data_IF_240796418841
#
_entry.id   IF_240796418841
#
_cell.length_a   1.000
_cell.length_b   1.000
_cell.length_c   1.000
_cell.angle_alpha   90.00
_cell.angle_beta   90.00
_cell.angle_gamma   90.00
#
_symmetry.space_group_name_H-M   'P 1'
#
loop_
_entity.id
_entity.type
_entity.pdbx_description
1 polymer ?
#
# COMPACT_ATOMS: atom_id res chain seq x y z
N UNK A 1 10.10 11.82 -3.74
CA UNK A 1 9.18 13.00 -4.53
C UNK A 1 8.63 14.27 -3.69
N UNK A 2 8.62 15.56 -3.63
CA UNK A 2 7.97 16.37 -3.21
C UNK A 2 6.76 16.34 -2.60
N UNK A 3 5.77 15.71 -3.21
CA UNK A 3 4.32 15.57 -3.01
C UNK A 3 4.23 14.76 -1.48
N UNK A 4 4.87 13.62 -1.52
CA UNK A 4 4.54 12.16 -0.85
C UNK A 4 5.61 13.36 0.94
N UNK A 5 6.82 13.68 0.43
CA UNK A 5 7.35 14.25 1.47
C UNK A 5 6.32 15.59 2.35
N UNK A 6 5.39 16.33 1.27
CA UNK A 6 4.74 17.59 2.00
C UNK A 6 3.40 16.85 2.60
N UNK A 7 2.87 15.82 2.08
CA UNK A 7 1.56 15.18 2.64
C UNK A 7 2.29 14.76 4.09
N UNK A 8 3.20 13.99 4.18
CA UNK A 8 4.46 13.78 5.66
C UNK A 8 4.22 14.62 6.53
N UNK A 9 4.51 15.67 6.01
CA UNK A 9 5.29 17.20 6.99
C UNK A 9 3.91 17.46 7.37
N UNK A 10 2.53 17.42 6.92
CA UNK A 10 1.64 17.86 7.26
C UNK A 10 1.13 17.19 8.60
N UNK A 11 1.25 15.79 8.45
CA UNK A 11 0.34 15.02 9.12
C UNK A 11 1.60 15.03 10.24
N UNK A 12 2.87 14.59 10.47
CA UNK A 12 3.73 15.22 11.22
C UNK A 12 3.43 15.81 11.82
N UNK A 13 3.07 17.39 11.33
CA UNK A 13 2.85 18.99 12.27
C UNK A 13 1.48 18.71 13.27
N UNK A 14 0.64 17.46 12.83
CA UNK A 14 -0.78 17.58 13.21
C UNK A 14 0.04 17.15 15.08
N UNK A 15 1.43 15.81 15.13
CA UNK A 15 1.56 15.19 16.01
C UNK A 15 1.22 15.55 17.23
N UNK A 16 1.88 17.04 17.74
CA UNK A 16 1.65 17.99 19.09
C UNK A 16 0.42 17.87 19.68
N UNK A 17 -0.33 18.33 18.51
CA UNK A 17 -2.16 18.54 18.85
C UNK A 17 -2.52 17.35 19.52
N UNK A 18 -2.44 16.28 18.89
CA UNK A 18 -3.17 15.09 18.64
C UNK A 18 -2.65 14.55 20.08
N UNK A 19 -1.48 14.81 20.64
CA UNK A 19 -0.35 14.30 21.63
C UNK A 19 0.41 12.87 20.90
N UNK A 20 0.42 12.84 20.05
CA UNK A 20 1.52 11.80 19.67
C UNK A 20 2.99 11.58 19.32
N UNK A 21 3.65 11.38 19.68
CA UNK A 21 5.55 11.71 18.99
C UNK A 21 5.67 10.65 17.58
N UNK A 22 5.28 10.31 17.15
CA UNK A 22 5.16 9.44 15.54
C UNK A 22 5.89 9.92 14.86
N UNK A 23 6.65 9.58 14.09
CA UNK A 23 7.63 10.07 13.35
C UNK A 23 7.18 9.48 11.80
N UNK A 24 6.84 10.68 11.12
CA UNK A 24 6.23 10.70 9.44
C UNK A 24 6.83 10.82 8.38
N UNK A 25 6.83 9.55 7.51
CA UNK A 25 8.02 9.88 6.67
C UNK A 25 7.30 9.82 5.24
N UNK A 26 7.74 10.68 4.27
CA UNK A 26 6.89 10.37 3.06
C UNK A 26 7.63 10.20 1.93
N UNK A 27 7.63 9.60 0.82
CA UNK A 27 8.78 9.45 -0.21
C UNK A 27 8.26 8.29 -1.47
N UNK A 28 8.92 8.69 -2.53
CA UNK A 28 8.72 7.69 -3.50
C UNK A 28 9.53 6.62 -3.61
N UNK A 29 10.43 6.10 -2.37
CA UNK A 29 11.40 5.18 -2.57
C UNK A 29 11.26 4.17 -1.65
N UNK A 30 10.69 2.58 -1.81
CA UNK A 30 10.47 1.44 -0.65
C UNK A 30 11.16 1.19 0.37
N UNK A 31 12.39 2.42 -0.10
CA UNK A 31 13.89 1.37 0.96
C UNK A 31 13.09 1.94 2.59
N UNK A 32 12.34 3.44 2.46
CA UNK A 32 12.15 3.83 3.36
C UNK A 32 11.01 2.98 4.34
N UNK A 33 10.29 2.56 3.41
CA UNK A 33 9.02 1.12 4.27
C UNK A 33 9.98 -0.63 4.53
N UNK A 34 11.33 -0.38 4.43
CA UNK A 34 12.21 -1.70 5.18
C UNK A 34 11.53 -2.02 6.32
N UNK A 35 11.26 -3.34 6.86
CA UNK A 35 11.50 -3.65 7.86
C UNK A 35 10.24 -3.32 8.55
N UNK A 36 9.16 -2.75 7.99
CA UNK A 36 7.61 -2.26 8.45
C UNK A 36 7.04 -3.26 9.39
N UNK A 37 6.50 -3.43 10.18
CA UNK A 37 5.57 -4.21 10.96
C UNK A 37 4.06 -4.67 9.92
N UNK A 38 3.80 -3.07 9.82
CA UNK A 38 2.57 -3.32 8.88
C UNK A 38 2.20 -2.37 7.79
N UNK A 39 2.17 -3.05 6.73
CA UNK A 39 2.32 -2.15 5.16
C UNK A 39 0.21 -2.28 5.08
N UNK A 40 0.14 -0.99 4.60
CA UNK A 40 -1.20 -0.82 3.98
C UNK A 40 -1.11 -0.24 2.69
N UNK A 41 -1.83 -1.15 1.57
CA UNK A 41 -1.69 -1.07 0.05
C UNK A 41 -3.16 -0.62 0.09
N UNK A 42 -2.87 0.53 -0.66
CA UNK A 42 -4.21 1.58 -1.14
C UNK A 42 -3.97 1.98 -2.38
N UNK A 43 -3.21 1.44 -3.21
CA UNK A 43 -2.92 2.11 -4.44
C UNK A 43 -3.33 0.65 -5.18
N UNK A 44 -4.18 1.75 -6.81
CA UNK A 44 -5.23 1.12 -7.17
C UNK A 44 -6.11 2.64 -7.94
N UNK A 45 -6.49 2.33 -9.53
CA UNK A 45 -7.27 3.26 -9.89
C UNK A 45 -8.89 2.98 -9.47
N UNK A 46 -9.46 4.04 -9.75
CA UNK A 46 -11.04 3.87 -9.09
C UNK A 46 -11.80 3.49 -10.62
N UNK A 47 -12.91 2.77 -10.81
CA UNK A 47 -13.66 2.41 -11.68
C UNK A 47 -14.37 3.86 -12.79
N UNK A 48 -13.83 3.60 -13.98
CA UNK A 48 -14.22 4.85 -14.94
C UNK A 48 -14.84 4.30 -15.37
N UNK A 49 -16.05 5.70 -16.26
CA UNK A 49 -16.80 5.39 -17.12
C UNK A 49 -16.87 4.53 -18.22
N UNK A 50 -17.55 3.63 -18.50
CA UNK A 50 -17.41 2.75 -19.45
C UNK A 50 -16.23 1.30 -19.40
N UNK A 51 -15.60 1.55 -18.09
CA UNK A 51 -14.24 0.01 -17.60
C UNK A 51 -15.77 -0.69 -17.21
N UNK A 52 -15.27 -2.00 -17.44
CA UNK A 52 -15.81 -3.39 -17.31
C UNK A 52 -15.17 -3.69 -15.99
N UNK A 53 -16.25 -4.65 -14.70
CA UNK A 53 -15.26 -5.15 -13.73
C UNK A 53 -13.86 -5.85 -14.32
N UNK A 54 -13.59 -6.57 -15.12
CA UNK A 54 -12.67 -7.22 -15.66
C UNK A 54 -11.39 -6.78 -15.92
N UNK A 55 -12.04 -5.21 -16.60
CA UNK A 55 -11.15 -3.85 -16.82
C UNK A 55 -10.06 -3.45 -15.78
N UNK A 56 -11.03 -3.56 -14.78
CA UNK A 56 -10.56 -2.96 -12.99
C UNK A 56 -9.61 -3.98 -12.65
N UNK A 57 -10.41 -5.07 -12.70
CA UNK A 57 -8.98 -6.07 -12.01
C UNK A 57 -8.13 -6.02 -12.73
N UNK A 58 -7.75 -6.43 -13.81
CA UNK A 58 -6.80 -6.23 -14.34
C UNK A 58 -5.66 -5.77 -14.48
N UNK A 59 -6.05 -4.12 -14.63
CA UNK A 59 -5.29 -2.67 -14.19
C UNK A 59 -5.09 -2.84 -12.86
N UNK A 60 -5.96 -3.05 -11.90
CA UNK A 60 -5.63 -3.19 -10.34
C UNK A 60 -4.39 -4.07 -10.00
N UNK A 61 -5.00 -5.55 -10.57
CA UNK A 61 -3.71 -6.25 -10.48
C UNK A 61 -2.32 -6.25 -10.66
N UNK A 62 -2.22 -5.54 -11.85
CA UNK A 62 -0.98 -5.03 -12.24
C UNK A 62 -0.38 -4.49 -11.53
N UNK A 63 -1.13 -3.43 -11.00
CA UNK A 63 -0.35 -2.52 -9.91
C UNK A 63 -0.34 -3.33 -8.53
N UNK A 64 -1.26 -4.11 -8.09
CA UNK A 64 -0.77 -4.70 -6.67
C UNK A 64 -0.05 -5.52 -7.02
N UNK A 65 0.22 -6.04 -8.02
CA UNK A 65 1.69 -6.81 -8.16
C UNK A 65 2.79 -6.49 -8.01
N UNK A 66 2.91 -4.93 -8.83
CA UNK A 66 4.25 -4.17 -9.40
C UNK A 66 4.37 -3.46 -7.41
N UNK A 67 3.60 -3.57 -6.28
CA UNK A 67 3.33 -3.14 -5.16
C UNK A 67 3.66 -4.21 -4.43
N UNK A 68 3.68 -4.90 -4.56
CA UNK A 68 3.76 -6.33 -3.66
C UNK A 68 4.81 -7.08 -3.47
N UNK A 69 5.71 -6.80 -4.82
CA UNK A 69 6.92 -7.63 -4.96
C UNK A 69 7.93 -6.43 -4.00
N UNK A 70 7.40 -5.33 -3.66
CA UNK A 70 8.38 -3.98 -3.34
C UNK A 70 8.36 -4.68 -1.75
N UNK A 71 7.08 -4.08 -1.50
CA UNK A 71 6.51 -4.81 -0.08
C UNK A 71 7.35 -5.95 0.31
N UNK A 72 7.29 -7.48 0.11
CA UNK A 72 7.94 -8.61 0.34
C UNK A 72 9.30 -8.47 0.15
N UNK A 73 10.03 -7.47 -0.98
CA UNK A 73 11.62 -6.93 -0.81
C UNK A 73 11.69 -6.71 0.01
N UNK A 74 11.30 -5.73 0.89
CA UNK A 74 11.97 -4.51 1.56
C UNK A 74 11.26 -5.01 3.31
N UNK A 75 10.27 -5.63 3.63
CA UNK A 75 9.37 -5.87 4.77
C UNK A 75 8.88 -7.34 4.45
N UNK A 76 9.96 -8.46 4.49
CA UNK A 76 9.46 -9.42 4.48
C UNK A 76 8.67 -10.58 5.56
N UNK A 77 8.44 -10.05 6.85
CA UNK A 77 8.26 -10.01 7.83
C UNK A 77 6.78 -9.19 8.29
N UNK A 78 6.18 -8.59 7.45
CA UNK A 78 5.12 -7.73 7.83
C UNK A 78 3.64 -8.37 7.73
N UNK A 79 2.47 -7.61 7.72
CA UNK A 79 1.24 -7.94 8.03
C UNK A 79 1.15 -6.88 6.91
N UNK A 80 0.06 -7.41 5.75
CA UNK A 80 -0.47 -6.72 4.25
C UNK A 80 -1.93 -6.70 5.03
N UNK A 81 -2.02 -5.04 4.45
CA UNK A 81 -3.93 -4.57 4.45
C UNK A 81 -3.80 -4.42 3.26
N UNK A 82 -4.64 -4.84 2.41
CA UNK A 82 -4.79 -4.45 0.98
C UNK A 82 -5.68 -3.92 0.96
N UNK A 83 -6.17 -2.53 0.41
CA UNK A 83 -7.40 -1.32 0.76
C UNK A 83 -7.94 -1.09 -1.20
N UNK A 84 -7.87 -2.11 -1.66
CA UNK A 84 -8.03 -1.32 -3.04
C UNK A 84 -9.05 -2.44 -3.93
N UNK A 85 -9.98 -1.87 -4.44
CA UNK A 85 -11.16 -2.48 -5.41
C UNK A 85 -10.72 -3.04 -6.63
N UNK A 86 -11.27 -4.24 -6.93
CA UNK A 86 -12.30 -5.05 -6.13
C UNK A 86 -11.88 -5.69 -5.04
N UNK A 87 -11.99 -5.28 -3.54
CA UNK A 87 -11.29 -5.63 -2.49
C UNK A 87 -11.16 -7.33 -2.52
N UNK A 88 -11.95 -7.86 -2.39
CA UNK A 88 -12.01 -9.41 -2.09
C UNK A 88 -10.75 -10.03 -3.31
N UNK A 89 -11.00 -9.90 -4.70
CA UNK A 89 -10.46 -10.30 -5.58
C UNK A 89 -8.21 -9.59 -5.27
N UNK A 90 -8.14 -8.40 -4.67
CA UNK A 90 -7.06 -7.91 -4.29
C UNK A 90 -6.72 -8.58 -3.43
N UNK A 91 -7.19 -8.58 -2.53
CA UNK A 91 -6.47 -9.63 -1.26
C UNK A 91 -6.15 -11.10 -1.98
N UNK A 92 -7.12 -11.79 -2.27
CA UNK A 92 -6.19 -13.21 -2.63
C UNK A 92 -5.02 -12.76 -3.96
N UNK A 93 -5.23 -12.13 -4.43
CA UNK A 93 -4.39 -11.60 -5.50
C UNK A 93 -2.98 -11.34 -4.79
N UNK A 94 -2.99 -10.63 -3.47
CA UNK A 94 -1.70 -10.04 -2.60
C UNK A 94 -1.52 -11.33 -1.50
N UNK A 95 -2.49 -12.10 -1.58
CA UNK A 95 -1.88 -13.35 -0.64
C UNK A 95 -1.07 -14.68 -1.64
N UNK A 96 -1.73 -14.59 -2.57
CA UNK A 96 -0.67 -15.38 -3.71
C UNK A 96 0.90 -14.68 -4.67
N UNK A 97 0.45 -13.51 -4.73
CA UNK A 97 1.92 -12.36 -5.11
C UNK A 97 2.96 -12.70 -4.07
N UNK A 98 2.00 -12.77 -2.60
CA UNK A 98 3.14 -12.50 -1.61
C UNK A 98 3.83 -13.66 -0.94
N UNK A 99 3.40 -14.99 -0.72
CA UNK A 99 3.56 -16.12 -0.81
C UNK A 99 3.80 -15.86 0.92
N UNK A 100 3.15 -14.92 1.25
CA UNK A 100 3.08 -15.38 2.94
C UNK A 100 1.95 -15.85 3.63
N UNK A 101 2.49 -16.35 4.81
CA UNK A 101 0.91 -17.51 5.74
C UNK A 101 0.04 -16.21 5.74
N UNK A 102 -1.61 -17.22 5.50
CA UNK A 102 -2.85 -16.15 5.46
C UNK A 102 -2.63 -15.11 6.44
N UNK A 103 -2.09 -15.31 7.65
CA UNK A 103 -2.38 -14.52 8.97
C UNK A 103 -2.14 -13.33 9.10
N UNK A 104 -1.01 -13.17 7.93
CA UNK A 104 -0.17 -11.68 7.40
C UNK A 104 -0.53 -11.43 6.14
#
# INVERSE_FOLDING_TARGET
MVAAAGVALDILETCPIIGSDSLVIGGSDYSHSANSDVVVITSGVPRKPGMSRDDLLNVNFNIMKAVTEQVVKYSPNCIIVPVANPLDAMCQAVFKLSGFPRER
#
